data_IF_074998642447
#
_entry.id   IF_074998642447
#
_cell.length_a   1.000
_cell.length_b   1.000
_cell.length_c   1.000
_cell.angle_alpha   90.00
_cell.angle_beta   90.00
_cell.angle_gamma   90.00
#
_symmetry.space_group_name_H-M   'P 1'
#
loop_
_entity.id
_entity.type
_entity.pdbx_description
1 polymer ?
#
# COMPACT_ATOMS: atom_id res chain seq x y z
N UNK A 1 4.51 10.19 17.16
CA UNK A 1 5.04 9.40 17.21
C UNK A 1 6.73 9.78 16.99
N UNK A 2 7.49 9.83 18.40
CA UNK A 2 8.60 9.78 18.48
C UNK A 2 9.93 8.84 17.24
N UNK A 3 11.15 10.01 16.87
CA UNK A 3 11.63 9.08 15.81
C UNK A 3 12.76 8.06 16.48
N UNK A 4 12.07 6.61 16.23
CA UNK A 4 12.46 5.44 16.45
C UNK A 4 13.97 4.96 16.40
N UNK A 5 14.31 5.95 15.03
CA UNK A 5 15.98 6.03 14.58
C UNK A 5 16.49 6.45 15.34
N UNK A 6 16.50 6.83 16.01
CA UNK A 6 17.78 7.52 17.41
C UNK A 6 17.46 6.19 18.15
N UNK A 7 16.91 5.46 18.26
CA UNK A 7 17.39 4.02 19.47
C UNK A 7 18.26 3.50 18.44
N UNK A 8 17.82 3.12 17.17
CA UNK A 8 19.04 1.91 16.17
C UNK A 8 20.15 2.88 16.40
N UNK A 9 20.12 4.04 15.88
CA UNK A 9 21.68 4.59 15.63
C UNK A 9 22.06 4.80 17.19
N UNK A 10 21.77 5.02 18.47
CA UNK A 10 22.16 4.60 19.73
C UNK A 10 22.95 2.92 19.68
N UNK A 11 22.06 2.22 19.36
CA UNK A 11 22.27 0.56 19.51
C UNK A 11 23.63 0.04 18.52
N UNK A 12 23.38 0.64 17.62
CA UNK A 12 24.72 0.95 16.22
C UNK A 12 25.70 1.10 16.61
N UNK A 13 25.81 2.19 17.43
CA UNK A 13 27.35 3.24 17.77
C UNK A 13 27.53 2.68 19.61
N UNK A 14 26.50 1.72 19.71
CA UNK A 14 27.16 1.23 21.46
C UNK A 14 27.88 -0.04 20.58
N UNK A 15 26.98 -0.71 19.61
CA UNK A 15 27.74 -1.88 19.33
C UNK A 15 29.59 -1.45 18.30
N UNK A 16 29.21 -0.90 17.60
CA UNK A 16 30.91 -0.46 17.41
C UNK A 16 31.69 0.03 18.11
N UNK A 17 31.19 0.81 19.21
CA UNK A 17 32.15 1.13 20.54
C UNK A 17 32.58 -0.35 20.98
N UNK A 18 31.83 -1.60 21.46
CA UNK A 18 32.24 -2.34 21.97
C UNK A 18 33.10 -3.49 20.98
N UNK A 19 32.70 -3.25 19.97
CA UNK A 19 33.76 -3.85 19.22
C UNK A 19 35.06 -3.27 18.99
N UNK A 20 35.22 -1.99 18.42
CA UNK A 20 36.78 -1.31 18.77
C UNK A 20 37.54 -1.22 20.59
N UNK A 21 36.33 -1.56 21.76
CA UNK A 21 37.17 -1.54 22.86
C UNK A 21 37.26 -2.98 22.87
N UNK A 22 36.89 -4.05 22.36
CA UNK A 22 37.18 -5.14 22.19
C UNK A 22 38.82 -5.34 21.67
N UNK A 23 39.09 -4.92 20.95
CA UNK A 23 40.55 -5.09 19.67
C UNK A 23 41.17 -4.56 20.68
N UNK A 24 41.35 -3.39 21.29
CA UNK A 24 42.07 -2.15 22.06
C UNK A 24 42.48 -2.85 23.36
N UNK A 25 41.79 -3.46 23.82
CA UNK A 25 41.86 -3.78 24.81
C UNK A 25 42.26 -5.31 25.21
N UNK A 26 41.86 -6.22 23.82
CA UNK A 26 41.88 -7.62 23.63
C UNK A 26 41.42 -8.61 24.44
N UNK A 27 39.93 -7.92 25.01
CA UNK A 27 38.95 -8.35 26.11
C UNK A 27 37.95 -9.08 25.15
N UNK A 28 37.77 -10.91 25.55
CA UNK A 28 36.79 -11.05 25.06
C UNK A 28 35.05 -10.71 25.43
N UNK A 29 35.36 -10.39 26.66
CA UNK A 29 34.00 -9.83 27.68
C UNK A 29 33.45 -9.05 26.82
N UNK A 30 33.90 -7.87 26.08
CA UNK A 30 33.89 -6.84 25.01
C UNK A 30 32.87 -7.41 24.05
N UNK A 31 33.78 -8.70 23.03
CA UNK A 31 33.47 -9.36 22.23
C UNK A 31 31.75 -10.01 22.82
N UNK A 32 31.18 -10.64 23.75
CA UNK A 32 30.29 -11.49 24.23
C UNK A 32 29.80 -10.09 24.52
N UNK A 33 29.51 -8.71 25.19
CA UNK A 33 28.78 -7.94 24.78
C UNK A 33 28.19 -7.54 23.61
N UNK A 34 29.06 -7.21 22.72
CA UNK A 34 28.57 -6.90 21.46
C UNK A 34 27.69 -7.98 20.83
N UNK A 35 28.01 -9.14 20.97
CA UNK A 35 27.56 -10.03 20.61
C UNK A 35 26.06 -10.43 20.96
N UNK A 36 25.32 -9.47 21.84
CA UNK A 36 24.20 -9.14 22.33
C UNK A 36 23.28 -7.98 22.17
N UNK A 37 24.18 -7.17 21.95
CA UNK A 37 23.66 -6.32 21.14
C UNK A 37 22.59 -6.18 20.05
N UNK A 38 22.64 -6.74 19.35
CA UNK A 38 22.10 -7.14 17.63
C UNK A 38 20.40 -7.10 18.39
N UNK A 39 20.62 -8.25 19.60
CA UNK A 39 19.36 -8.52 20.22
C UNK A 39 18.31 -7.44 20.95
N UNK A 40 18.75 -6.43 21.11
CA UNK A 40 18.43 -5.40 21.74
C UNK A 40 17.79 -4.59 20.59
N UNK A 41 18.37 -4.72 19.88
CA UNK A 41 17.72 -3.50 18.33
C UNK A 41 16.26 -4.22 17.95
N UNK A 42 16.06 -5.20 18.44
CA UNK A 42 14.66 -5.87 17.68
C UNK A 42 13.38 -4.47 18.21
N UNK A 43 13.12 -3.86 19.42
CA UNK A 43 11.92 -3.08 20.01
C UNK A 43 12.43 -1.69 19.01
N UNK A 44 13.30 -1.71 18.32
CA UNK A 44 13.43 -0.44 17.73
C UNK A 44 13.37 -0.48 16.15
N UNK A 45 13.45 -1.95 15.74
CA UNK A 45 13.31 -1.91 14.57
C UNK A 45 11.76 -1.23 13.79
N UNK A 46 11.97 -0.29 13.02
CA UNK A 46 10.55 -0.03 12.13
C UNK A 46 10.09 -0.85 11.39
N UNK A 47 8.19 -0.76 12.23
CA UNK A 47 7.13 -1.67 10.87
C UNK A 47 7.02 -1.41 9.43
N UNK A 48 8.52 -1.74 9.06
CA UNK A 48 8.15 -2.11 7.88
C UNK A 48 7.21 -2.77 7.07
N UNK A 49 6.25 -2.00 6.73
CA UNK A 49 5.08 -1.94 5.93
C UNK A 49 5.42 -2.61 4.59
N UNK A 50 5.32 -3.83 4.48
CA UNK A 50 4.67 -4.78 3.55
C UNK A 50 3.60 -4.48 2.40
N UNK A 51 4.02 -4.25 0.89
CA UNK A 51 3.25 -3.88 0.17
C UNK A 51 2.83 -5.49 -0.59
N UNK A 52 1.29 -5.03 -0.32
CA UNK A 52 0.31 -6.31 -1.11
C UNK A 52 -0.08 -6.84 -2.22
N UNK A 53 -0.17 -7.53 -2.82
CA UNK A 53 -0.38 -7.74 -3.78
C UNK A 53 -1.12 -9.19 -4.11
N UNK A 54 -2.80 -8.42 -4.35
CA UNK A 54 -3.92 -9.34 -4.76
C UNK A 54 -3.93 -9.64 -5.77
N UNK A 55 -4.17 -10.90 -5.75
CA UNK A 55 -4.31 -11.77 -6.76
C UNK A 55 -5.48 -12.31 -7.20
N UNK A 56 -6.58 -12.10 -7.71
CA UNK A 56 -8.43 -12.16 -7.58
C UNK A 56 -8.18 -14.04 -8.18
N UNK A 57 -8.73 -14.91 -7.18
CA UNK A 57 -9.25 -16.12 -7.54
C UNK A 57 -11.10 -16.60 -7.99
N UNK A 58 -11.07 -16.91 -9.18
CA UNK A 58 -12.53 -17.20 -9.16
C UNK A 58 -13.15 -17.41 -7.76
N UNK A 59 -12.68 -18.53 -7.34
CA UNK A 59 -13.45 -19.31 -6.21
C UNK A 59 -12.46 -18.95 -5.25
N UNK A 60 -11.74 -17.61 -5.15
CA UNK A 60 -11.15 -17.34 -3.80
C UNK A 60 -11.78 -16.39 -2.93
N UNK A 61 -10.76 -16.15 -2.03
CA UNK A 61 -11.16 -14.63 -1.04
C UNK A 61 -10.96 -13.11 -1.70
N UNK A 62 -10.39 -13.21 -2.56
CA UNK A 62 -10.34 -11.98 -3.35
C UNK A 62 -11.06 -12.16 -4.69
N UNK A 63 -12.08 -11.35 -5.26
CA UNK A 63 -12.51 -11.01 -6.37
C UNK A 63 -12.63 -9.51 -7.08
N UNK A 64 -11.97 -9.02 -8.66
CA UNK A 64 -12.30 -8.14 -9.24
C UNK A 64 -13.02 -8.00 -9.96
N UNK A 65 -14.02 -7.23 -9.73
CA UNK A 65 -15.48 -7.25 -10.28
C UNK A 65 -15.63 -6.25 -10.84
N UNK A 66 -15.76 -6.06 -12.49
CA UNK A 66 -16.10 -4.43 -13.36
C UNK A 66 -17.86 -4.68 -12.99
N UNK A 67 -18.53 -4.25 -12.55
CA UNK A 67 -19.85 -3.57 -12.58
C UNK A 67 -20.11 -2.19 -13.66
N UNK A 68 -21.03 -2.56 -14.81
CA UNK A 68 -21.83 -1.94 -15.76
C UNK A 68 -22.77 -1.29 -15.22
N UNK A 69 -23.31 -0.29 -15.56
CA UNK A 69 -24.54 0.62 -14.67
C UNK A 69 -25.64 0.58 -15.55
N UNK A 70 -26.34 -0.27 -15.37
CA UNK A 70 -27.32 -0.19 -16.24
C UNK A 70 -28.45 0.92 -17.11
N UNK A 71 -28.32 1.71 -16.47
CA UNK A 71 -28.88 2.73 -16.47
C UNK A 71 -28.05 4.29 -17.28
N UNK A 72 -26.59 4.19 -17.35
CA UNK A 72 -25.97 4.81 -18.19
C UNK A 72 -24.82 4.15 -19.42
N UNK A 73 -24.69 2.86 -19.50
CA UNK A 73 -24.57 2.27 -20.45
C UNK A 73 -22.57 2.64 -20.62
N UNK A 74 -21.70 2.89 -19.76
CA UNK A 74 -20.77 3.17 -19.53
C UNK A 74 -20.13 2.15 -17.98
N UNK A 75 -19.30 1.49 -18.39
CA UNK A 75 -18.30 0.55 -17.07
C UNK A 75 -18.03 1.73 -16.17
N UNK A 76 -19.09 1.74 -15.38
CA UNK A 76 -18.78 2.83 -14.06
C UNK A 76 -17.73 2.63 -12.96
N UNK A 77 -17.71 1.46 -12.60
CA UNK A 77 -17.28 1.02 -10.95
C UNK A 77 -16.52 -0.49 -11.12
N UNK A 78 -15.33 -0.57 -11.13
CA UNK A 78 -14.73 -2.01 -10.72
C UNK A 78 -14.65 -1.80 -8.90
N UNK A 79 -15.68 -3.17 -8.64
CA UNK A 79 -15.26 -3.64 -7.12
C UNK A 79 -14.17 -4.78 -6.85
N UNK A 80 -13.66 -4.40 -5.99
CA UNK A 80 -12.84 -5.43 -5.11
C UNK A 80 -13.37 -6.13 -4.31
N UNK A 81 -13.63 -7.14 -4.08
CA UNK A 81 -14.60 -8.05 -2.61
C UNK A 81 -13.30 -8.52 -2.32
N UNK A 82 -13.79 -8.73 -0.86
CA UNK A 82 -12.33 -9.77 0.27
C UNK A 82 -13.04 -10.15 1.15
N UNK A 83 -12.77 -11.34 1.39
CA UNK A 83 -13.29 -11.46 3.06
C UNK A 83 -12.68 -10.94 4.10
N UNK A 84 -13.32 -10.50 5.34
CA UNK A 84 -13.19 -9.85 6.41
C UNK A 84 -11.34 -10.05 6.61
N UNK A 85 -10.85 -9.25 7.16
CA UNK A 85 -8.95 -9.76 7.58
C UNK A 85 -8.38 -10.35 6.45
N UNK A 86 -8.78 -10.16 5.01
CA UNK A 86 -7.61 -10.50 3.76
C UNK A 86 -6.81 -9.27 3.75
N UNK A 87 -7.29 -7.82 3.49
CA UNK A 87 -6.64 -6.69 3.42
C UNK A 87 -5.78 -6.75 5.26
N UNK A 88 -4.35 -6.71 4.74
CA UNK A 88 -3.74 -5.89 6.22
C UNK A 88 -3.47 -4.06 6.20
N UNK A 89 -4.66 -3.53 6.81
CA UNK A 89 -4.52 -2.38 6.89
C UNK A 89 -3.03 -1.20 6.98
N UNK A 90 -2.85 -2.20 8.30
CA UNK A 90 -1.50 -1.64 8.40
C UNK A 90 -0.35 -2.12 7.81
N UNK A 91 -0.55 -2.68 6.55
CA UNK A 91 0.40 -2.78 5.22
C UNK A 91 0.90 -1.51 4.42
N UNK A 92 1.59 -1.23 3.53
CA UNK A 92 2.19 -0.02 3.02
C UNK A 92 1.16 -0.08 1.54
N UNK A 93 1.13 -0.80 0.74
CA UNK A 93 0.28 -0.51 -0.75
C UNK A 93 -0.24 -1.75 -0.88
N UNK A 94 -1.78 -1.94 -1.50
CA UNK A 94 -2.41 -2.62 -2.14
C UNK A 94 -2.32 -2.56 -3.56
N UNK A 95 -1.58 -3.38 -3.74
CA UNK A 95 -1.42 -3.68 -5.51
C UNK A 95 -2.60 -4.68 -6.25
N UNK A 96 -3.14 -4.52 -7.33
CA UNK A 96 -4.14 -5.44 -8.12
C UNK A 96 -3.47 -4.99 -9.60
N UNK A 97 -4.08 -6.36 -10.55
CA UNK A 97 -3.83 -6.21 -11.89
C UNK A 97 -5.06 -5.86 -12.46
N UNK A 98 -5.28 -5.13 -13.79
CA UNK A 98 -6.36 -4.76 -14.37
C UNK A 98 -6.73 -6.14 -14.94
N UNK A 99 -5.85 -6.55 -15.70
CA UNK A 99 -5.70 -7.21 -16.69
C UNK A 99 -6.50 -9.05 -16.17
N UNK A 100 -6.34 -9.22 -14.79
CA UNK A 100 -7.47 -10.00 -13.73
C UNK A 100 -8.16 -9.99 -13.35
N UNK A 101 -8.96 -8.73 -13.97
CA UNK A 101 -10.55 -8.68 -14.04
C UNK A 101 -11.63 -9.52 -14.06
N UNK A 102 -12.71 -10.04 -13.42
CA UNK A 102 -13.84 -11.42 -13.86
C UNK A 102 -14.36 -10.20 -14.35
N UNK A 103 -15.15 -10.55 -15.23
CA UNK A 103 -16.37 -10.07 -16.08
C UNK A 103 -17.46 -11.51 -15.81
N UNK A 104 -19.18 -10.48 -15.40
CA UNK A 104 -20.07 -11.58 -15.00
C UNK A 104 -19.68 -12.01 -13.50
N UNK A 105 -19.74 -11.76 -12.46
CA UNK A 105 -19.39 -12.58 -11.52
C UNK A 105 -20.87 -11.89 -10.47
N UNK A 106 -21.75 -12.77 -10.60
CA UNK A 106 -23.03 -12.42 -9.67
C UNK A 106 -22.78 -12.32 -8.25
N UNK A 107 -22.57 -11.06 -7.78
CA UNK A 107 -22.59 -10.92 -6.43
C UNK A 107 -23.64 -10.72 -5.56
N UNK A 108 -23.84 -11.72 -4.79
CA UNK A 108 -25.40 -11.79 -3.85
C UNK A 108 -25.09 -10.38 -3.19
N UNK A 109 -25.99 -10.14 -3.15
CA UNK A 109 -25.92 -8.24 -2.15
C UNK A 109 -25.76 -9.08 -0.72
N UNK A 110 -24.54 -8.79 -0.12
CA UNK A 110 -24.85 -8.50 1.07
C UNK A 110 -25.00 -7.50 1.80
N UNK A 111 -26.44 -7.65 2.66
CA UNK A 111 -26.59 -6.17 3.25
C UNK A 111 -25.86 -5.89 4.52
N UNK A 112 -24.51 -6.64 4.86
CA UNK A 112 -23.62 -6.11 5.93
C UNK A 112 -22.29 -5.88 5.33
N UNK A 113 -22.05 -5.77 3.92
CA UNK A 113 -21.03 -5.34 3.55
C UNK A 113 -20.61 -3.76 3.43
N UNK A 114 -19.39 -3.78 4.43
CA UNK A 114 -19.17 -2.55 4.67
C UNK A 114 -18.30 -1.75 3.50
N UNK A 115 -18.54 -0.95 2.78
CA UNK A 115 -18.08 -1.28 1.38
C UNK A 115 -17.15 0.35 1.52
N UNK A 116 -15.89 0.55 1.36
CA UNK A 116 -14.72 1.74 0.96
C UNK A 116 -14.89 2.13 -0.30
N UNK A 117 -15.07 3.29 -0.58
CA UNK A 117 -14.50 4.21 -1.47
C UNK A 117 -13.12 4.41 -1.76
N UNK A 118 -12.72 4.40 -2.41
CA UNK A 118 -11.52 4.36 -3.01
C UNK A 118 -11.29 5.57 -4.32
N UNK A 119 -10.48 6.27 -4.05
CA UNK A 119 -10.53 7.86 -4.87
C UNK A 119 -9.49 8.05 -5.48
N UNK A 120 -9.48 8.65 -6.44
CA UNK A 120 -8.48 9.22 -7.60
C UNK A 120 -7.20 8.87 -6.83
N UNK A 121 -7.22 10.40 -5.50
CA UNK A 121 -5.38 10.37 -5.15
C UNK A 121 -5.15 9.05 -4.22
N UNK A 122 -6.08 7.97 -4.17
CA UNK A 122 -5.34 7.07 -3.26
C UNK A 122 -4.67 6.40 -4.29
N UNK A 123 -5.20 6.31 -5.74
CA UNK A 123 -4.72 5.38 -6.43
C UNK A 123 -3.34 5.89 -6.70
N UNK A 124 -2.62 5.38 -7.33
CA UNK A 124 -1.27 5.07 -8.14
C UNK A 124 -0.66 3.94 -8.64
N UNK A 125 0.04 4.32 -10.02
CA UNK A 125 0.46 3.41 -11.20
C UNK A 125 1.75 2.36 -10.40
N UNK A 126 2.21 1.62 -10.75
CA UNK A 126 3.02 0.92 -10.23
C UNK A 126 4.40 0.93 -11.08
N UNK A 127 5.10 0.86 -10.60
CA UNK A 127 6.48 1.88 -11.33
C UNK A 127 7.08 0.94 -12.06
N UNK A 128 7.38 -0.44 -11.86
CA UNK A 128 8.13 -1.11 -12.63
C UNK A 128 6.77 -2.06 -13.46
N UNK A 129 5.64 -2.18 -13.24
CA UNK A 129 4.84 -3.36 -13.54
C UNK A 129 3.98 -2.91 -14.27
N UNK A 130 3.40 -3.20 -15.53
CA UNK A 130 2.27 -2.52 -16.53
C UNK A 130 0.86 -3.18 -15.82
N UNK A 131 0.18 -2.39 -16.28
CA UNK A 131 -1.35 -2.97 -15.75
C UNK A 131 -1.50 -3.31 -14.09
N UNK A 132 -0.67 -2.81 -13.41
CA UNK A 132 -0.82 -2.54 -11.88
C UNK A 132 -0.82 -1.43 -11.31
N UNK A 133 -1.84 -1.42 -10.66
CA UNK A 133 -2.88 -0.08 -9.86
C UNK A 133 -2.32 -0.49 -8.47
N UNK A 134 -2.03 0.46 -8.14
CA UNK A 134 -1.44 0.65 -6.52
C UNK A 134 -3.02 1.53 -5.68
N UNK A 135 -3.31 0.73 -4.57
CA UNK A 135 -4.20 1.86 -3.21
C UNK A 135 -3.54 2.14 -2.35
N UNK A 136 -3.54 3.24 -1.93
CA UNK A 136 -3.11 3.56 -0.42
C UNK A 136 -3.69 3.25 1.03
N UNK A 137 -3.40 2.58 1.52
CA UNK A 137 -3.81 1.62 2.28
C UNK A 137 -3.98 2.38 3.83
N UNK A 138 -3.06 3.39 3.95
CA UNK A 138 -3.13 4.52 5.13
C UNK A 138 -4.16 5.83 4.91
N UNK A 139 -4.48 6.14 3.78
CA UNK A 139 -5.00 6.99 3.59
C UNK A 139 -6.46 6.96 3.43
N UNK A 140 -6.77 5.33 3.07
CA UNK A 140 -7.91 4.26 3.49
C UNK A 140 -8.35 4.54 4.61
N UNK A 141 -7.65 3.99 5.37
CA UNK A 141 -7.37 3.78 7.18
C UNK A 141 -7.60 4.86 7.90
N UNK A 142 -7.50 6.17 7.40
CA UNK A 142 -7.48 7.59 8.18
C UNK A 142 -8.85 7.93 7.56
N UNK A 143 -9.71 7.54 6.67
CA UNK A 143 -10.56 8.16 6.15
C UNK A 143 -11.80 6.94 6.83
N UNK A 144 -11.30 5.80 6.99
CA UNK A 144 -12.53 4.81 7.80
C UNK A 144 -12.26 5.36 9.43
N UNK A 145 -11.82 5.63 10.26
CA UNK A 145 -11.83 6.88 11.63
C UNK A 145 -13.14 7.68 11.49
N UNK A 146 -13.45 8.15 10.15
CA UNK A 146 -14.71 8.72 10.53
C UNK A 146 -15.73 8.42 10.18
N UNK A 147 -15.75 6.94 9.68
CA UNK A 147 -17.29 6.15 9.51
C UNK A 147 -17.36 5.19 10.14
N UNK A 148 -18.63 5.11 10.41
CA UNK A 148 -19.41 3.95 11.68
C UNK A 148 -19.00 2.30 11.87
N UNK A 149 -18.31 2.17 10.92
CA UNK A 149 -17.46 0.43 10.92
C UNK A 149 -15.64 0.84 11.09
N UNK A 150 -15.08 0.16 11.34
CA UNK A 150 -14.17 -0.25 11.50
C UNK A 150 -13.65 -0.78 10.18
N UNK A 151 -12.16 -0.90 9.88
CA UNK A 151 -11.10 -1.32 8.78
C UNK A 151 -10.99 -2.95 8.44
N UNK A 152 -11.50 -3.66 9.61
CA UNK A 152 -11.64 -4.95 10.14
C UNK A 152 -13.00 -5.67 9.62
N UNK A 153 -14.38 -4.57 9.03
CA UNK A 153 -15.57 -5.17 8.99
C UNK A 153 -15.99 -4.82 7.59
N UNK A 154 -14.59 -3.66 6.65
CA UNK A 154 -14.62 -3.57 5.07
C UNK A 154 -14.33 -4.84 4.40
N UNK A 155 -15.20 -5.13 3.75
CA UNK A 155 -15.40 -6.63 2.99
C UNK A 155 -14.96 -5.74 1.43
N UNK A 156 -15.28 -4.27 0.89
CA UNK A 156 -15.42 -3.88 -0.43
C UNK A 156 -14.78 -2.94 -0.84
N UNK A 157 -13.96 -2.65 -1.61
CA UNK A 157 -13.63 -1.16 -2.30
C UNK A 157 -13.97 -1.24 -3.29
N UNK A 158 -14.67 0.14 -3.42
CA UNK A 158 -15.39 0.39 -5.20
C UNK A 158 -14.76 1.39 -5.41
N UNK A 159 -13.81 1.21 -6.30
CA UNK A 159 -13.20 1.82 -7.60
C UNK A 159 -13.56 3.03 -8.72
N UNK A 160 -13.79 4.13 -9.17
CA UNK A 160 -14.56 4.18 -10.15
C UNK A 160 -13.00 4.03 -11.35
N UNK A 161 -14.25 3.59 -12.38
CA UNK A 161 -13.27 3.29 -13.68
C UNK A 161 -12.75 4.32 -14.32
N UNK A 162 -13.35 5.47 -14.74
CA UNK A 162 -13.44 6.49 -15.56
C UNK A 162 -10.99 7.07 -14.59
N UNK A 163 -11.59 7.09 -13.01
CA UNK A 163 -10.43 7.41 -12.27
C UNK A 163 -9.37 6.50 -12.60
N UNK A 164 -9.14 5.13 -12.60
CA UNK A 164 -8.21 4.55 -13.27
C UNK A 164 -7.84 4.70 -14.69
N UNK A 165 -8.84 5.05 -15.54
CA UNK A 165 -8.36 5.32 -16.44
C UNK A 165 -7.42 6.95 -17.45
N UNK A 166 -8.31 7.65 -16.62
CA UNK A 166 -7.39 9.29 -16.15
C UNK A 166 -5.55 8.83 -15.68
N UNK A 167 -5.82 8.05 -14.60
CA UNK A 167 -4.36 7.43 -14.33
C UNK A 167 -3.33 6.60 -15.60
N UNK A 168 -4.25 5.71 -16.14
CA UNK A 168 -3.26 5.27 -17.42
C UNK A 168 -3.10 6.15 -18.33
N UNK A 169 -3.75 7.31 -18.52
CA UNK A 169 -3.30 8.04 -19.92
C UNK A 169 -2.81 9.26 -19.42
N UNK A 170 -2.75 9.53 -17.77
CA UNK A 170 -1.45 10.89 -17.43
C UNK A 170 -0.46 11.02 -17.94
N UNK A 171 -0.36 9.77 -18.90
CA UNK A 171 1.37 10.08 -19.57
C UNK A 171 1.39 10.34 -20.87
N UNK A 172 0.14 11.30 -21.17
CA UNK A 172 0.54 12.06 -22.16
C UNK A 172 0.31 13.31 -22.57
N UNK A 173 0.63 14.23 -21.65
CA UNK A 173 0.81 15.27 -21.67
C UNK A 173 1.91 16.17 -20.58
N UNK A 174 2.58 16.49 -21.66
CA UNK A 174 3.65 17.49 -21.35
C UNK A 174 5.10 18.12 -22.10
N UNK A 175 4.44 18.20 -23.62
CA UNK A 175 5.34 18.80 -23.99
C UNK A 175 5.45 20.19 -23.50
N UNK A 176 6.97 20.30 -23.35
CA UNK A 176 7.26 21.68 -22.66
C UNK A 176 7.41 22.61 -24.37
N UNK A 177 6.45 23.32 -23.74
CA UNK A 177 6.22 24.48 -25.11
C UNK A 177 7.08 25.77 -24.42
N UNK A 178 8.54 25.38 -25.00
CA UNK A 178 9.56 26.10 -24.71
C UNK A 178 9.36 27.70 -25.44
N UNK A 179 9.01 28.68 -25.06
CA UNK A 179 8.86 29.82 -25.37
C UNK A 179 9.41 30.10 -26.72
N UNK A 180 8.75 31.00 -27.58
CA UNK A 180 8.80 31.32 -28.81
C UNK A 180 9.11 32.80 -28.68
N UNK A 181 10.15 33.52 -27.64
CA UNK A 181 10.24 34.50 -27.61
C UNK A 181 10.04 35.19 -29.30
N UNK A 182 8.52 36.47 -29.60
CA UNK A 182 8.45 37.04 -30.92
C UNK A 182 8.77 38.39 -30.31
N UNK A 183 10.02 38.80 -31.39
CA UNK A 183 10.55 40.43 -31.49
C UNK A 183 9.36 41.43 -31.81
N UNK A 184 9.41 41.97 -31.45
CA UNK A 184 9.03 43.38 -31.87
C UNK A 184 10.27 44.44 -31.21
#
# INVERSE_FOLDING_TARGET
MKPKYWGLLATLLLFLIFIVLSMKFESTTYLYVASVCPILVVPFLPDIRSNQYIKPKGNGAVRLISMENKDSGDTDFLVILFEPGYIKWNGGKLFFNLADNMKDVYVKPDPFAATLTVLKYDLFKHRRKKNWIGISLDQLEQRTEQLSYTTNEVNRLIIRTSDIQELLQTNFKQPASVGQQVGA
#
